data_IF_391215774456
#
_entry.id   IF_391215774456
#
_cell.length_a   1.000
_cell.length_b   1.000
_cell.length_c   1.000
_cell.angle_alpha   90.00
_cell.angle_beta   90.00
_cell.angle_gamma   90.00
#
_symmetry.space_group_name_H-M   'P 1'
#
loop_
_entity.id
_entity.type
_entity.pdbx_description
1 polymer ?
#
# COMPACT_ATOMS: atom_id res chain seq x y z
N UNK A 1 -22.61 -8.23 -40.54
CA UNK A 1 -23.18 -7.28 -39.25
C UNK A 1 -23.00 -8.66 -38.00
N UNK A 2 -23.69 -9.13 -37.38
CA UNK A 2 -23.26 -9.72 -36.30
C UNK A 2 -22.10 -10.54 -35.91
N UNK A 3 -21.21 -11.18 -36.93
CA UNK A 3 -20.20 -11.57 -36.93
C UNK A 3 -18.98 -10.59 -36.01
N UNK A 4 -19.11 -9.22 -36.73
CA UNK A 4 -18.05 -8.10 -36.58
C UNK A 4 -18.68 -7.55 -35.18
N UNK A 5 -20.09 -7.43 -34.51
CA UNK A 5 -20.47 -7.41 -32.96
C UNK A 5 -20.20 -8.61 -32.35
N UNK A 6 -19.82 -9.82 -32.04
CA UNK A 6 -19.40 -10.93 -32.02
C UNK A 6 -17.69 -10.68 -31.79
N UNK A 7 -17.17 -10.42 -32.44
CA UNK A 7 -15.64 -10.36 -32.47
C UNK A 7 -15.38 -8.94 -31.65
N UNK A 8 -15.91 -8.04 -31.71
CA UNK A 8 -15.97 -6.91 -31.08
C UNK A 8 -16.15 -6.90 -29.16
N UNK A 9 -17.04 -7.91 -29.06
CA UNK A 9 -18.01 -8.05 -27.88
C UNK A 9 -16.72 -9.18 -27.21
N UNK A 10 -16.14 -9.75 -28.12
CA UNK A 10 -14.82 -11.23 -27.07
C UNK A 10 -13.42 -10.19 -27.09
N UNK A 11 -13.04 -9.16 -28.04
CA UNK A 11 -12.20 -8.30 -28.46
C UNK A 11 -12.45 -7.51 -26.59
N UNK A 12 -13.46 -6.85 -26.26
CA UNK A 12 -13.88 -6.10 -25.38
C UNK A 12 -13.80 -7.35 -23.83
N UNK A 13 -14.25 -8.54 -23.47
CA UNK A 13 -13.93 -8.82 -22.73
C UNK A 13 -12.85 -9.79 -22.20
N UNK A 14 -11.94 -9.69 -23.51
CA UNK A 14 -10.17 -10.46 -23.72
C UNK A 14 -9.83 -8.72 -23.48
N UNK A 15 -9.81 -7.54 -23.05
CA UNK A 15 -8.94 -6.38 -22.64
C UNK A 15 -9.04 -5.79 -21.07
N UNK A 16 -9.78 -6.73 -20.37
CA UNK A 16 -10.36 -6.76 -18.99
C UNK A 16 -9.32 -8.06 -18.00
N UNK A 17 -8.84 -8.80 -18.42
CA UNK A 17 -7.61 -9.45 -17.88
C UNK A 17 -6.53 -9.16 -17.71
N UNK A 18 -6.08 -8.09 -18.35
CA UNK A 18 -4.58 -7.44 -17.93
C UNK A 18 -4.54 -6.52 -16.79
N UNK A 19 -6.01 -5.91 -15.86
CA UNK A 19 -5.53 -5.47 -15.17
C UNK A 19 -4.94 -6.39 -13.55
N UNK A 20 -3.86 -6.13 -13.53
CA UNK A 20 -2.89 -6.35 -12.64
C UNK A 20 -4.13 -5.30 -11.27
N UNK A 21 -3.91 -5.94 -10.06
CA UNK A 21 -4.55 -4.91 -8.84
C UNK A 21 -3.17 -4.50 -8.78
N UNK A 22 -2.83 -3.44 -8.59
CA UNK A 22 -1.56 -2.70 -8.28
C UNK A 22 -1.22 -3.01 -6.82
N UNK A 23 -0.46 -3.36 -6.89
CA UNK A 23 0.17 -3.70 -5.81
C UNK A 23 1.04 -2.47 -5.05
N UNK A 24 0.29 -2.00 -4.54
CA UNK A 24 1.23 -0.49 -3.87
C UNK A 24 1.90 -1.24 -2.75
N UNK A 25 3.56 -0.33 -2.51
CA UNK A 25 3.86 -0.54 -1.16
C UNK A 25 4.64 -1.53 -1.38
N UNK A 26 6.22 -1.62 -0.99
CA UNK A 26 7.06 -2.50 -1.42
C UNK A 26 8.11 -2.68 0.29
N UNK A 27 8.43 -4.17 0.72
CA UNK A 27 8.89 -3.93 1.07
C UNK A 27 10.05 -4.74 1.22
N UNK A 28 11.19 -4.81 2.08
CA UNK A 28 12.55 -5.42 1.77
C UNK A 28 13.22 -5.89 3.45
N UNK A 29 13.72 -6.74 3.13
CA UNK A 29 14.84 -7.07 4.34
C UNK A 29 15.98 -7.41 3.99
N UNK A 30 16.94 -6.96 4.21
CA UNK A 30 18.86 -7.04 4.01
C UNK A 30 19.52 -7.57 5.43
N UNK A 31 19.89 -8.66 4.83
CA UNK A 31 20.91 -9.16 5.39
C UNK A 31 22.39 -9.14 5.24
N UNK A 32 23.06 -8.46 6.03
CA UNK A 32 24.77 -8.27 5.90
C UNK A 32 25.51 -9.41 6.44
N UNK A 33 26.81 -9.25 5.91
CA UNK A 33 27.88 -10.11 7.39
C UNK A 33 27.60 -10.72 8.43
N UNK A 34 27.96 -9.35 9.05
CA UNK A 34 28.43 -8.20 10.18
C UNK A 34 27.09 -8.21 11.30
N UNK A 35 25.95 -9.35 11.35
CA UNK A 35 24.85 -9.31 11.96
C UNK A 35 24.09 -8.13 11.64
N UNK A 36 24.11 -7.06 10.52
CA UNK A 36 23.62 -5.71 10.91
C UNK A 36 22.19 -6.32 9.69
N UNK A 37 20.76 -6.42 10.55
CA UNK A 37 19.28 -6.46 9.65
C UNK A 37 19.15 -5.27 9.01
N UNK A 38 18.42 -4.92 7.91
CA UNK A 38 17.84 -3.55 7.75
C UNK A 38 16.77 -3.94 6.75
N UNK A 39 15.90 -3.40 7.60
CA UNK A 39 14.31 -3.40 6.79
C UNK A 39 13.87 -1.90 6.11
N UNK A 40 13.60 -2.30 5.13
CA UNK A 40 13.00 -0.80 3.98
C UNK A 40 11.61 -1.22 3.76
N UNK A 41 10.71 -0.41 3.75
CA UNK A 41 9.41 0.43 2.96
C UNK A 41 8.95 1.40 2.22
N UNK A 42 8.11 1.06 1.50
CA UNK A 42 7.96 2.41 0.41
C UNK A 42 6.51 2.65 0.84
N UNK A 43 5.88 3.58 0.59
CA UNK A 43 4.35 4.17 1.07
C UNK A 43 4.35 4.84 -0.59
N UNK A 44 3.24 3.84 -1.23
CA UNK A 44 3.30 4.20 -2.48
C UNK A 44 1.42 4.63 -2.20
N UNK A 45 1.55 6.32 -2.18
CA UNK A 45 -0.08 6.82 -2.05
C UNK A 45 0.20 7.68 -3.49
N UNK A 46 -1.53 8.20 -3.74
CA UNK A 46 -1.79 8.99 -4.90
C UNK A 46 -1.56 10.61 -4.66
N UNK A 47 -2.12 10.57 -3.25
CA UNK A 47 -2.13 12.29 -2.94
C UNK A 47 -0.78 12.00 -1.66
N UNK A 48 -0.37 13.47 -1.93
CA UNK A 48 0.25 13.68 -0.38
C UNK A 48 -0.08 13.22 1.06
N UNK A 49 0.23 12.40 1.66
CA UNK A 49 0.44 11.68 3.17
C UNK A 49 1.31 12.80 3.99
N UNK A 50 0.52 13.65 5.04
CA UNK A 50 1.20 14.36 5.88
C UNK A 50 1.69 13.55 6.90
N UNK A 51 2.87 12.18 7.00
CA UNK A 51 3.51 11.87 7.47
C UNK A 51 4.09 12.61 8.76
N UNK A 52 3.89 12.03 9.94
CA UNK A 52 4.68 12.44 10.79
C UNK A 52 5.48 11.23 11.47
N UNK A 53 6.80 12.05 11.83
CA UNK A 53 7.22 10.58 13.25
C UNK A 53 7.00 10.76 14.44
N UNK A 54 7.00 10.30 15.13
CA UNK A 54 6.34 10.09 16.73
C UNK A 54 7.55 9.20 17.49
N UNK A 55 7.82 9.57 19.18
CA UNK A 55 8.23 8.92 19.62
C UNK A 55 7.62 8.71 20.78
N UNK A 56 7.53 7.36 21.28
CA UNK A 56 6.47 6.94 22.25
C UNK A 56 7.76 6.20 23.41
N UNK A 57 7.63 6.83 24.71
CA UNK A 57 8.33 5.83 25.51
C UNK A 57 8.23 4.08 25.68
N UNK A 58 8.88 3.78 26.71
CA UNK A 58 8.21 2.31 27.05
C UNK A 58 7.38 2.58 28.23
N UNK A 59 6.26 1.58 28.14
CA UNK A 59 5.36 1.36 29.46
C UNK A 59 4.48 2.62 29.56
N UNK A 60 4.19 2.96 28.01
CA UNK A 60 2.72 3.86 27.93
C UNK A 60 1.55 3.22 27.83
N UNK A 61 0.68 3.77 28.85
CA UNK A 61 -0.47 2.95 28.67
C UNK A 61 -1.15 3.56 27.34
N UNK A 62 -1.62 2.38 26.68
CA UNK A 62 -2.64 2.74 25.54
C UNK A 62 -4.06 2.24 25.30
N UNK A 63 -5.13 3.37 25.46
CA UNK A 63 -6.12 2.95 25.62
C UNK A 63 -7.29 3.15 23.80
N UNK A 64 -7.31 2.36 23.47
CA UNK A 64 -8.17 2.31 22.03
C UNK A 64 -9.73 3.24 22.44
N UNK A 65 -9.71 4.22 22.82
CA UNK A 65 -10.93 4.54 22.91
C UNK A 65 -12.07 5.16 21.04
N UNK A 66 -10.97 4.86 20.25
CA UNK A 66 -11.42 5.25 18.98
C UNK A 66 -11.08 6.85 18.82
N UNK A 67 -11.18 7.90 19.43
CA UNK A 67 -10.24 8.97 19.55
C UNK A 67 -8.85 8.75 19.37
N UNK A 68 -8.58 10.13 18.03
CA UNK A 68 -7.47 10.07 17.73
C UNK A 68 -6.30 10.68 18.94
N UNK A 69 -5.62 10.22 19.27
CA UNK A 69 -4.68 10.47 20.52
C UNK A 69 -4.01 11.72 20.43
N UNK A 70 -3.85 12.07 18.96
CA UNK A 70 -3.15 13.76 19.11
C UNK A 70 -4.28 14.25 18.54
N UNK A 71 -5.55 14.50 19.19
CA UNK A 71 -6.25 15.98 18.35
C UNK A 71 -5.31 16.97 18.73
N UNK A 72 -6.01 18.38 17.96
CA UNK A 72 -5.75 19.61 17.53
C UNK A 72 -4.31 20.00 17.91
N UNK A 73 -2.77 19.34 16.96
CA UNK A 73 -1.91 20.09 15.94
C UNK A 73 -2.00 20.24 14.86
#
# INVERSE_FOLDING_TARGET
MKKKLIALLCGALFSTTTLTAAEACTRVTFFTNDNVVVTGRNMDWDKDDIMKVHIFPRNVQRQSDGNNPFPGK
#
